data_IF_032145731921
#
_entry.id   IF_032145731921
#
_cell.length_a   1.000
_cell.length_b   1.000
_cell.length_c   1.000
_cell.angle_alpha   90.00
_cell.angle_beta   90.00
_cell.angle_gamma   90.00
#
_symmetry.space_group_name_H-M   'P 1'
#
loop_
_entity.id
_entity.type
_entity.pdbx_description
1 polymer ?
#
# COMPACT_ATOMS: atom_id res chain seq x y z
N UNK A 1 -15.94 -2.84 -13.53
CA UNK A 1 -16.58 -3.83 -14.20
C UNK A 1 -17.80 -4.14 -13.11
N UNK A 2 -18.92 -4.95 -13.38
CA UNK A 2 -20.22 -5.26 -12.83
C UNK A 2 -19.58 -6.70 -12.48
N UNK A 3 -19.95 -7.34 -11.09
CA UNK A 3 -19.77 -8.78 -11.10
C UNK A 3 -20.63 -9.07 -9.66
N UNK A 4 -21.03 -9.99 -10.13
CA UNK A 4 -22.18 -10.46 -9.17
C UNK A 4 -21.53 -11.79 -8.24
N UNK A 5 -21.14 -10.85 -6.81
CA UNK A 5 -20.52 -12.30 -6.40
C UNK A 5 -21.15 -12.35 -4.83
N UNK A 6 -21.08 -13.82 -4.27
CA UNK A 6 -21.77 -14.01 -3.16
C UNK A 6 -20.67 -13.46 -2.10
N UNK A 7 -20.70 -12.82 -1.10
CA UNK A 7 -19.72 -11.88 0.01
C UNK A 7 -20.79 -12.24 1.12
N UNK A 8 -19.95 -12.60 2.55
CA UNK A 8 -20.73 -11.84 3.74
C UNK A 8 -20.95 -10.92 4.37
N UNK A 9 -22.56 -10.59 3.89
CA UNK A 9 -22.89 -8.84 4.97
C UNK A 9 -22.08 -8.39 5.35
N UNK A 10 -21.94 -9.45 6.50
CA UNK A 10 -21.41 -8.61 7.96
C UNK A 10 -20.11 -8.06 7.93
N UNK A 11 -19.35 -9.44 6.93
CA UNK A 11 -17.74 -8.89 6.79
C UNK A 11 -17.62 -7.21 6.06
N UNK A 12 -18.44 -7.17 4.79
CA UNK A 12 -18.75 -6.02 3.49
C UNK A 12 -18.92 -4.69 4.84
N UNK A 13 -19.74 -4.87 5.83
CA UNK A 13 -20.15 -3.52 7.39
C UNK A 13 -18.92 -3.50 7.49
N UNK A 14 -18.52 -4.35 8.27
CA UNK A 14 -17.53 -4.69 8.91
C UNK A 14 -15.98 -3.47 8.03
N UNK A 15 -15.75 -4.03 6.82
CA UNK A 15 -14.85 -3.22 5.92
C UNK A 15 -15.21 -1.82 5.87
N UNK A 16 -17.06 -1.78 5.30
CA UNK A 16 -17.10 -0.28 5.38
C UNK A 16 -17.26 0.66 6.35
N UNK A 17 -17.17 0.00 7.85
CA UNK A 17 -17.33 0.81 9.07
C UNK A 17 -15.68 1.29 9.12
N UNK A 18 -14.75 0.31 8.98
CA UNK A 18 -13.21 0.58 9.26
C UNK A 18 -12.51 1.31 8.26
N UNK A 19 -13.26 1.45 6.85
CA UNK A 19 -13.10 2.00 5.65
C UNK A 19 -13.35 3.57 5.41
N UNK A 20 -13.97 3.92 6.55
CA UNK A 20 -14.93 5.11 6.63
C UNK A 20 -15.78 4.97 4.85
N UNK A 21 -16.15 4.39 3.93
CA UNK A 21 -16.35 3.82 2.87
C UNK A 21 -18.04 4.40 2.47
N UNK A 22 -18.50 5.27 1.98
CA UNK A 22 -19.90 6.26 1.53
C UNK A 22 -20.92 4.38 1.41
N UNK A 23 -20.29 3.60 0.17
CA UNK A 23 -20.83 2.49 -0.90
C UNK A 23 -20.73 1.35 -0.32
N UNK A 24 -20.94 0.47 -0.77
CA UNK A 24 -20.28 -1.24 -0.91
C UNK A 24 -19.34 -1.47 -1.74
N UNK A 25 -19.72 -0.31 -2.92
CA UNK A 25 -18.40 -0.86 -3.90
C UNK A 25 -17.25 -0.09 -3.48
N UNK A 26 -16.90 0.86 -2.42
CA UNK A 26 -15.90 1.90 -2.69
C UNK A 26 -15.29 1.31 -1.47
N UNK A 27 -15.93 0.83 -0.40
CA UNK A 27 -15.20 -0.41 0.54
C UNK A 27 -14.62 -1.31 -0.02
N UNK A 28 -15.38 -1.79 -1.30
CA UNK A 28 -14.37 -3.21 -1.91
C UNK A 28 -13.16 -2.44 -2.17
N UNK A 29 -13.30 -1.52 -3.24
CA UNK A 29 -12.33 -1.10 -3.75
C UNK A 29 -11.24 -0.74 -3.18
N UNK A 30 -11.47 -0.12 -2.24
CA UNK A 30 -10.54 0.25 -1.03
C UNK A 30 -9.65 -1.26 -0.30
N UNK A 31 -10.46 -1.76 0.20
CA UNK A 31 -10.12 -3.23 0.62
C UNK A 31 -9.01 -3.78 -0.72
N UNK A 32 -9.61 -3.96 -1.50
CA UNK A 32 -8.89 -4.77 -2.29
C UNK A 32 -7.41 -3.63 -2.67
N UNK A 33 -7.53 -2.88 -2.76
CA UNK A 33 -6.14 -1.50 -3.35
C UNK A 33 -5.15 -1.52 -1.70
N UNK A 34 -5.70 -1.69 -0.69
CA UNK A 34 -4.83 -1.81 0.69
C UNK A 34 -4.41 -3.32 0.54
N UNK A 35 -4.75 -4.23 -0.16
CA UNK A 35 -4.29 -5.65 -0.23
C UNK A 35 -3.31 -5.75 -1.37
N UNK A 36 -3.51 -5.17 -1.77
CA UNK A 36 -2.45 -4.89 -3.26
C UNK A 36 -1.23 -4.27 -2.72
N UNK A 37 -1.23 -3.24 -2.22
CA UNK A 37 -0.51 -2.36 -1.31
C UNK A 37 0.21 -3.28 -0.25
N UNK A 38 -0.49 -3.68 0.69
CA UNK A 38 -0.05 -4.51 1.56
C UNK A 38 1.13 -5.07 0.92
N UNK A 39 0.67 -6.55 0.06
CA UNK A 39 1.25 -7.48 -0.68
C UNK A 39 2.51 -7.45 -1.25
N UNK A 40 2.63 -5.83 -2.18
CA UNK A 40 3.84 -5.14 -2.52
C UNK A 40 4.59 -4.96 -1.61
N UNK A 41 4.59 -3.95 -0.55
CA UNK A 41 5.18 -3.48 0.70
C UNK A 41 5.86 -4.64 1.19
N UNK A 42 5.45 -6.06 1.52
CA UNK A 42 6.00 -7.24 1.46
C UNK A 42 6.95 -7.76 1.17
N UNK A 43 6.86 -8.01 -0.52
CA UNK A 43 8.24 -7.58 -1.43
C UNK A 43 8.80 -6.90 -0.98
N UNK A 44 9.00 -5.97 -0.48
CA UNK A 44 10.00 -5.08 -0.19
C UNK A 44 10.94 -5.85 0.71
N UNK A 45 9.93 -6.33 1.71
CA UNK A 45 11.04 -6.71 3.06
C UNK A 45 11.88 -8.71 1.71
N UNK A 46 11.08 -9.03 1.16
CA UNK A 46 12.05 -10.20 0.20
C UNK A 46 12.99 -9.71 -0.25
N UNK A 47 13.59 -8.42 -0.45
CA UNK A 47 14.69 -7.90 -1.78
C UNK A 47 15.79 -7.29 -0.13
N UNK A 48 15.22 -7.35 0.96
CA UNK A 48 16.48 -7.41 1.95
C UNK A 48 17.67 -8.17 1.85
N UNK A 49 18.68 -7.17 1.47
CA UNK A 49 19.45 -8.25 1.40
C UNK A 49 20.38 -9.01 -0.42
N UNK A 50 19.30 -8.18 -1.04
CA UNK A 50 19.35 -8.50 -2.83
C UNK A 50 19.63 -7.99 -3.24
N UNK A 51 19.60 -6.29 -2.88
CA UNK A 51 19.63 -5.32 -3.35
C UNK A 51 21.04 -4.74 -3.42
N UNK A 52 22.41 -4.88 -4.19
CA UNK A 52 23.46 -3.82 -3.80
C UNK A 52 23.26 -2.59 -3.82
N UNK A 53 23.52 -2.13 -3.04
CA UNK A 53 23.56 -0.31 -3.20
C UNK A 53 24.63 -0.26 -4.16
N UNK A 54 24.82 -0.03 -5.40
CA UNK A 54 26.06 0.61 -5.74
C UNK A 54 26.61 2.27 -5.36
N UNK A 55 25.75 2.70 -4.46
CA UNK A 55 25.99 4.07 -3.85
C UNK A 55 27.01 4.73 -3.02
N UNK A 56 28.07 5.66 -3.11
CA UNK A 56 28.52 5.81 -2.08
C UNK A 56 28.03 6.67 -0.77
N UNK A 57 28.62 6.57 0.59
CA UNK A 57 27.75 7.24 1.34
C UNK A 57 27.71 8.54 1.32
N UNK A 58 28.82 9.65 0.87
CA UNK A 58 28.63 10.62 -0.07
C UNK A 58 26.87 11.09 -1.00
N UNK A 59 26.84 10.16 -1.52
CA UNK A 59 26.06 10.56 -3.14
C UNK A 59 24.54 10.28 -2.12
N UNK A 60 24.43 8.81 -1.30
CA UNK A 60 23.33 9.42 -0.66
C UNK A 60 23.17 10.38 0.23
N UNK A 61 24.26 10.93 1.10
CA UNK A 61 24.17 12.22 1.91
C UNK A 61 23.24 13.47 0.56
N UNK A 62 24.19 13.23 -0.46
CA UNK A 62 23.82 14.14 -1.31
C UNK A 62 21.90 14.62 -1.75
N UNK A 63 21.49 13.00 -1.87
CA UNK A 63 20.26 12.84 -2.61
C UNK A 63 19.41 13.07 -1.44
N UNK A 64 20.19 12.54 -0.29
CA UNK A 64 19.03 13.43 1.39
C UNK A 64 18.80 14.00 1.64
N UNK A 65 19.77 15.24 1.21
CA UNK A 65 19.40 16.56 1.56
C UNK A 65 18.93 17.57 0.02
N UNK A 66 18.88 17.16 -0.77
CA UNK A 66 17.73 17.33 -2.02
C UNK A 66 16.56 17.09 -1.86
N UNK A 67 15.95 16.11 -1.50
CA UNK A 67 14.85 15.37 -1.51
C UNK A 67 13.74 15.57 -0.46
N UNK A 68 14.99 16.33 0.88
CA UNK A 68 13.73 16.36 1.75
C UNK A 68 13.38 18.15 1.74
N UNK A 69 12.86 18.82 1.92
CA UNK A 69 12.27 20.06 1.75
C UNK A 69 12.34 20.55 3.15
N UNK A 70 13.01 21.44 3.84
CA UNK A 70 13.80 21.65 5.02
C UNK A 70 12.35 21.96 5.95
N UNK A 71 12.63 20.77 6.81
CA UNK A 71 10.77 21.02 7.73
C UNK A 71 10.54 22.67 8.83
#
# INVERSE_FOLDING_TARGET
MRTTLAIKDALLDEVKTLSGAKTKKEAVEKALEEFVKRRKSKKLIDLEGKIELTYTLEELLKRRRKDVPHR
#
